data_IF_042695911902
#
_entry.id   IF_042695911902
#
_cell.length_a   1.000
_cell.length_b   1.000
_cell.length_c   1.000
_cell.angle_alpha   90.00
_cell.angle_beta   90.00
_cell.angle_gamma   90.00
#
_symmetry.space_group_name_H-M   'P 1'
#
loop_
_entity.id
_entity.type
_entity.pdbx_description
1 polymer ?
#
# COMPACT_ATOMS: atom_id res chain seq x y z
N UNK A 1 -11.85 -11.44 -5.03
CA UNK A 1 -11.17 -10.33 -5.48
C UNK A 1 -10.46 -9.93 -4.14
N UNK A 2 -9.09 -9.79 -3.66
CA UNK A 2 -8.25 -9.90 -2.88
C UNK A 2 -7.87 -8.01 -3.08
N UNK A 3 -8.05 -7.40 -1.51
CA UNK A 3 -7.98 -6.35 -1.36
C UNK A 3 -6.53 -6.20 -0.12
N UNK A 4 -5.21 -5.69 -0.64
CA UNK A 4 -5.00 -5.13 0.31
C UNK A 4 -4.52 -3.79 0.75
N UNK A 5 -4.06 -2.79 1.37
CA UNK A 5 -3.21 -1.82 1.70
C UNK A 5 -2.22 -1.83 2.58
N UNK A 6 -1.42 -0.74 1.38
CA UNK A 6 -0.47 -0.58 1.82
C UNK A 6 0.12 0.83 2.61
N UNK A 7 0.54 1.51 3.70
CA UNK A 7 1.23 2.36 4.04
C UNK A 7 2.39 2.24 4.76
N UNK A 8 3.32 3.29 5.23
CA UNK A 8 4.36 3.26 6.18
C UNK A 8 4.21 4.25 7.32
N UNK A 9 4.47 3.53 8.09
CA UNK A 9 4.47 4.31 10.12
C UNK A 9 5.52 3.78 10.61
N UNK A 10 6.00 3.94 11.98
CA UNK A 10 7.02 3.49 12.82
C UNK A 10 6.51 2.14 13.46
N UNK A 11 5.60 1.76 13.78
CA UNK A 11 4.90 0.89 14.39
C UNK A 11 4.04 -0.18 13.57
N UNK A 12 3.80 -1.22 13.12
CA UNK A 12 3.41 -1.91 13.13
C UNK A 12 1.61 -1.43 13.89
N UNK A 13 0.40 -1.26 13.20
CA UNK A 13 -0.96 -1.48 14.20
C UNK A 13 -1.54 -2.30 14.24
N UNK A 14 -2.28 -2.54 15.33
CA UNK A 14 -3.19 -3.87 15.62
C UNK A 14 -4.48 -3.74 14.02
N UNK A 15 -5.18 -4.87 13.81
CA UNK A 15 -6.17 -5.02 12.72
C UNK A 15 -7.02 -4.12 12.57
N UNK A 16 -7.69 -3.51 13.56
CA UNK A 16 -8.82 -2.85 13.83
C UNK A 16 -8.15 -1.51 13.29
N UNK A 17 -7.32 -0.75 13.71
CA UNK A 17 -6.40 0.47 13.07
C UNK A 17 -6.33 0.20 11.71
N UNK A 18 -5.67 -1.00 11.09
CA UNK A 18 -5.80 -0.84 9.86
C UNK A 18 -7.01 -1.32 9.01
N UNK A 19 -7.81 -1.57 9.65
CA UNK A 19 -9.30 -1.51 9.17
C UNK A 19 -9.62 0.20 8.47
N UNK A 20 -9.27 0.67 9.89
CA UNK A 20 -9.85 2.35 9.89
C UNK A 20 -9.45 2.92 8.94
N UNK A 21 -7.46 2.82 8.67
CA UNK A 21 -7.00 3.42 7.95
C UNK A 21 -7.73 2.96 6.00
N UNK A 22 -8.27 1.80 6.12
CA UNK A 22 -8.26 1.44 4.30
C UNK A 22 -9.74 2.48 4.45
N UNK A 23 -10.65 2.44 5.46
CA UNK A 23 -11.72 3.27 4.71
C UNK A 23 -11.14 4.85 4.93
N UNK A 24 -10.49 5.39 5.81
CA UNK A 24 -9.69 6.75 5.53
C UNK A 24 -9.02 7.14 4.08
N UNK A 25 -8.34 6.03 3.62
CA UNK A 25 -7.90 5.93 2.12
C UNK A 25 -8.77 6.14 1.45
N UNK A 26 -9.96 5.34 1.18
CA UNK A 26 -11.31 5.17 0.48
C UNK A 26 -12.14 6.39 0.64
N UNK A 27 -11.84 7.25 1.63
CA UNK A 27 -12.58 8.29 1.78
C UNK A 27 -11.79 9.44 1.99
N UNK A 28 -10.67 9.64 1.36
CA UNK A 28 -9.45 10.85 1.20
C UNK A 28 -9.88 11.68 0.57
N UNK A 29 -10.56 12.88 1.18
CA UNK A 29 -10.97 14.31 0.50
C UNK A 29 -9.72 14.47 -0.47
N UNK A 30 -8.63 14.70 0.17
CA UNK A 30 -7.03 15.26 -0.83
C UNK A 30 -6.23 14.83 -0.89
N UNK A 31 -6.58 13.67 -2.14
CA UNK A 31 -6.05 12.52 -3.09
C UNK A 31 -5.03 13.57 -3.69
N UNK A 32 -3.87 13.19 -3.71
CA UNK A 32 -2.50 13.35 -4.72
C UNK A 32 -1.99 12.96 -6.16
N UNK A 33 -1.40 13.55 -7.04
CA UNK A 33 -1.20 12.82 -8.12
C UNK A 33 0.28 12.27 -7.37
N UNK A 34 0.46 10.83 -8.49
CA UNK A 34 1.46 10.08 -8.08
C UNK A 34 2.98 10.51 -7.92
N UNK A 35 2.78 11.74 -8.64
CA UNK A 35 4.34 12.72 -8.17
C UNK A 35 4.46 13.93 -7.10
N UNK A 36 3.84 13.58 -6.31
CA UNK A 36 3.73 14.75 -4.85
C UNK A 36 2.97 13.56 -3.84
N UNK A 37 3.35 12.37 -3.87
CA UNK A 37 2.94 11.33 -2.79
C UNK A 37 4.34 11.17 -1.93
N UNK A 38 4.16 10.61 -1.21
CA UNK A 38 6.13 10.40 -0.35
C UNK A 38 6.74 9.43 -0.71
N UNK A 39 7.74 9.51 -1.29
CA UNK A 39 8.60 8.66 -2.06
C UNK A 39 8.40 7.16 -2.00
N UNK A 40 8.05 6.74 -0.77
CA UNK A 40 8.24 5.07 -0.49
C UNK A 40 7.20 4.90 -1.18
N UNK A 41 5.25 5.24 -1.93
CA UNK A 41 4.99 4.99 -2.38
C UNK A 41 4.72 5.11 -3.56
N UNK A 42 5.84 6.38 -4.07
CA UNK A 42 6.47 6.07 -5.73
C UNK A 42 7.24 5.28 -5.77
N UNK A 43 8.63 4.79 -5.01
CA UNK A 43 9.40 3.74 -5.04
C UNK A 43 8.49 2.34 -5.34
N UNK A 44 7.47 1.56 -4.40
CA UNK A 44 6.60 0.61 -4.66
C UNK A 44 5.66 0.66 -5.67
N UNK A 45 4.90 1.72 -6.58
CA UNK A 45 3.95 1.89 -7.61
C UNK A 45 5.11 2.00 -8.74
N UNK A 46 6.35 2.25 -8.81
CA UNK A 46 7.18 1.73 -9.66
C UNK A 46 7.39 0.51 -9.92
N UNK A 47 7.94 0.08 -8.82
CA UNK A 47 8.34 -1.46 -8.56
C UNK A 47 7.06 -2.72 -9.44
N UNK A 48 5.99 -2.29 -8.93
CA UNK A 48 4.87 -2.95 -9.32
C UNK A 48 4.80 -2.74 -10.50
N UNK A 49 4.46 -1.93 -11.35
CA UNK A 49 4.34 -1.39 -12.63
C UNK A 49 5.37 -1.54 -13.40
N UNK A 50 7.01 -1.79 -13.40
CA UNK A 50 7.89 -2.58 -13.83
C UNK A 50 7.74 -3.59 -14.40
N UNK A 51 6.60 -4.71 -13.62
CA UNK A 51 6.85 -5.87 -13.92
C UNK A 51 5.38 -6.38 -14.29
N UNK A 52 5.13 -7.26 -14.90
CA UNK A 52 3.89 -7.94 -15.09
C UNK A 52 3.32 -8.28 -13.98
N UNK A 53 2.87 -8.27 -12.77
CA UNK A 53 1.79 -7.91 -11.91
C UNK A 53 0.91 -8.20 -12.52
N UNK A 54 -0.22 -9.15 -11.88
CA UNK A 54 -1.87 -8.60 -12.62
C UNK A 54 -3.01 -8.19 -11.68
N UNK A 55 -1.66 -6.71 -10.71
CA UNK A 55 -2.73 -6.34 -10.14
C UNK A 55 -3.31 -4.80 -10.02
N UNK A 56 -4.11 -3.90 -9.51
CA UNK A 56 -4.39 -2.40 -9.56
C UNK A 56 -3.92 -1.84 -8.05
N UNK A 57 -3.65 -1.19 -8.79
CA UNK A 57 -3.30 0.05 -7.80
C UNK A 57 -4.69 1.32 -7.73
N UNK A 58 -5.46 0.90 -6.75
CA UNK A 58 -6.57 1.52 -7.07
C UNK A 58 -6.78 3.37 -6.15
N UNK A 59 -6.76 3.96 -7.14
CA UNK A 59 -7.02 5.64 -7.43
C UNK A 59 -8.12 5.53 -6.22
N UNK A 60 -7.95 7.10 -5.57
CA UNK A 60 -9.38 7.48 -4.99
C UNK A 60 -9.66 7.95 -5.97
N UNK A 61 -9.27 8.98 -6.27
CA UNK A 61 -9.97 9.73 -7.77
C UNK A 61 -9.40 9.66 -9.05
N UNK A 62 -10.02 10.50 -10.13
CA UNK A 62 -8.89 10.91 -11.18
C UNK A 62 -9.33 12.66 -11.22
N UNK A 63 -8.34 13.32 -11.39
CA UNK A 63 -8.42 14.69 -12.04
C UNK A 63 -7.73 14.97 -13.43
N UNK A 64 -8.62 15.51 -14.59
CA UNK A 64 -8.35 15.54 -15.92
C UNK A 64 -7.44 14.34 -16.75
N UNK A 65 -8.80 13.10 -15.95
CA UNK A 65 -7.78 11.75 -16.34
C UNK A 65 -6.39 11.32 -15.68
N UNK A 66 -5.76 12.43 -14.73
CA UNK A 66 -4.67 11.90 -13.82
C UNK A 66 -5.23 10.88 -13.12
N UNK A 67 -4.86 9.74 -12.50
CA UNK A 67 -4.95 9.18 -11.29
C UNK A 67 -4.47 9.50 -9.99
N UNK A 68 -5.46 9.95 -9.01
CA UNK A 68 -4.67 10.29 -7.93
C UNK A 68 -4.92 9.50 -6.71
N UNK A 69 -3.70 9.08 -5.51
CA UNK A 69 -3.79 7.99 -4.77
C UNK A 69 -3.90 8.93 -3.52
N UNK A 70 -4.06 8.26 -2.16
CA UNK A 70 -4.21 8.87 -0.90
C UNK A 70 -2.94 9.32 -0.96
N UNK A 71 -2.77 10.21 0.16
CA UNK A 71 -1.84 10.05 1.18
C UNK A 71 -1.50 9.53 2.32
N UNK A 72 -2.55 8.74 2.56
CA UNK A 72 -2.13 7.78 3.89
C UNK A 72 -2.51 6.33 3.60
N UNK A 73 -2.13 5.89 2.70
CA UNK A 73 -1.30 5.13 2.17
C UNK A 73 -2.14 4.72 0.57
N UNK A 74 -1.93 3.20 0.04
CA UNK A 74 -2.24 2.76 -1.26
C UNK A 74 -3.17 1.55 -1.07
N UNK A 75 -4.69 1.40 -1.59
CA UNK A 75 -5.43 0.12 -2.12
C UNK A 75 -4.81 -0.29 -3.19
N UNK A 76 -5.01 -1.95 -2.88
CA UNK A 76 -4.83 -2.72 -4.13
C UNK A 76 -5.19 -3.94 -4.54
N UNK A 77 -5.71 -3.91 -5.26
CA UNK A 77 -6.87 -5.32 -5.63
C UNK A 77 -5.97 -5.79 -6.99
N UNK A 78 -6.12 -7.47 -6.85
CA UNK A 78 -6.23 -8.61 -7.73
C UNK A 78 -7.05 -9.40 -7.53
N UNK A 79 -7.37 -10.54 -8.81
CA UNK A 79 -8.43 -11.40 -9.04
C UNK A 79 -7.71 -12.96 -7.89
N UNK A 80 -8.38 -13.76 -7.49
CA UNK A 80 -8.27 -14.50 -6.18
C UNK A 80 -7.32 -15.13 -7.03
N UNK A 81 -7.86 -16.11 -8.09
CA UNK A 81 -6.94 -17.16 -8.80
C UNK A 81 -5.16 -16.55 -9.46
N UNK A 82 -4.51 -15.17 -9.23
CA UNK A 82 -3.58 -14.61 -9.10
C UNK A 82 -2.81 -14.89 -7.72
N UNK A 83 -3.44 -14.72 -6.53
CA UNK A 83 -2.96 -14.55 -5.19
C UNK A 83 -1.69 -15.20 -4.88
N UNK A 84 -1.36 -16.46 -5.39
CA UNK A 84 0.04 -16.97 -5.05
C UNK A 84 0.81 -16.42 -5.77
N UNK A 85 0.68 -15.86 -7.17
CA UNK A 85 1.79 -15.38 -8.03
C UNK A 85 2.08 -13.79 -7.34
N UNK A 86 0.90 -13.13 -6.71
CA UNK A 86 0.81 -12.06 -6.71
C UNK A 86 1.23 -11.36 -5.27
N UNK A 87 1.08 -11.98 -4.63
CA UNK A 87 0.98 -12.35 -2.73
C UNK A 87 2.72 -11.51 -2.74
N UNK A 88 3.55 -12.92 -2.97
CA UNK A 88 4.56 -12.42 -2.85
C UNK A 88 5.97 -11.55 -3.70
N UNK A 89 5.22 -10.87 -4.74
CA UNK A 89 5.88 -9.74 -5.16
C UNK A 89 5.03 -8.55 -4.62
N UNK A 90 4.16 -8.68 -3.97
CA UNK A 90 3.36 -7.30 -3.35
C UNK A 90 4.48 -7.35 -1.91
N UNK A 91 4.50 -8.32 -1.53
CA UNK A 91 5.22 -8.30 -0.11
C UNK A 91 6.93 -7.53 -0.41
N UNK A 92 7.60 -8.61 -1.44
CA UNK A 92 9.03 -7.93 -1.87
C UNK A 92 9.25 -6.89 -2.22
N UNK A 93 8.04 -6.09 -2.79
CA UNK A 93 8.08 -4.41 -3.60
C UNK A 93 8.03 -3.70 -2.01
N UNK A 94 6.68 -4.14 -1.10
CA UNK A 94 7.15 -3.51 0.47
C UNK A 94 8.25 -3.33 1.50
N UNK A 95 8.86 -4.34 1.38
CA UNK A 95 9.85 -4.43 2.34
C UNK A 95 10.98 -3.28 1.87
N UNK A 96 11.53 -3.73 0.47
CA UNK A 96 12.49 -1.97 0.61
C UNK A 96 12.17 -1.15 1.28
N UNK A 97 10.61 -0.39 0.69
CA UNK A 97 10.23 0.81 1.56
C UNK A 97 9.62 0.88 2.81
N UNK A 98 9.81 -0.10 3.05
CA UNK A 98 9.63 -0.76 4.78
C UNK A 98 8.04 -0.61 4.81
N UNK A 99 7.00 -0.61 4.07
CA UNK A 99 5.76 -0.56 4.12
C UNK A 99 5.28 -1.67 5.04
N UNK A 100 4.03 -1.29 5.24
CA UNK A 100 3.25 -2.53 5.96
C UNK A 100 2.01 -2.74 5.17
N UNK A 101 1.76 -3.92 5.21
CA UNK A 101 0.38 -4.38 4.52
C UNK A 101 -0.75 -5.21 5.53
N UNK A 102 -1.92 -4.77 5.18
CA UNK A 102 -2.94 -5.16 5.57
C UNK A 102 -3.87 -5.75 4.58
N UNK A 103 -3.96 -7.29 4.54
CA UNK A 103 -4.91 -8.27 4.41
C UNK A 103 -5.99 -8.07 4.33
N UNK A 104 -7.28 -7.37 4.07
CA UNK A 104 -8.25 -7.56 4.22
C UNK A 104 -8.95 -8.70 4.55
N UNK A 105 -8.65 -9.76 3.57
CA UNK A 105 -9.62 -10.58 3.52
C UNK A 105 -9.22 -11.50 4.90
N UNK A 106 -8.09 -11.63 5.29
CA UNK A 106 -7.59 -12.27 6.52
C UNK A 106 -7.06 -11.51 7.62
N UNK A 107 -7.78 -10.44 7.97
CA UNK A 107 -7.65 -9.44 8.44
C UNK A 107 -6.38 -9.46 9.37
N UNK A 108 -4.93 -9.71 8.34
CA UNK A 108 -3.86 -9.78 8.88
C UNK A 108 -2.94 -8.26 8.56
N UNK A 109 -1.72 -8.37 9.45
CA UNK A 109 -1.22 -7.29 9.32
C UNK A 109 0.54 -7.72 9.31
N UNK A 110 1.09 -7.15 7.74
CA UNK A 110 2.40 -7.50 8.25
C UNK A 110 2.85 -6.15 8.08
N UNK A 111 4.06 -6.25 8.73
CA UNK A 111 5.63 -5.01 8.59
C UNK A 111 6.17 -5.00 9.39
N UNK A 112 7.16 -4.21 9.33
CA UNK A 112 8.73 -3.75 10.12
C UNK A 112 8.05 -2.99 11.20
N UNK A 113 8.40 -3.33 12.49
CA UNK A 113 8.38 -2.10 13.65
C UNK A 113 10.27 -1.56 13.14
N UNK A 114 9.90 -0.39 12.86
CA UNK A 114 11.12 0.42 13.13
C UNK A 114 11.36 1.25 14.66
N UNK A 115 12.17 0.48 15.21
CA UNK A 115 12.40 1.56 15.95
C UNK A 115 13.86 2.88 15.88
N UNK A 116 12.73 3.99 16.82
CA UNK A 116 13.31 4.75 15.51
C UNK A 116 14.50 5.59 16.52
N UNK A 117 14.75 4.73 18.12
CA UNK A 117 16.17 4.79 18.48
C UNK A 117 17.21 4.17 18.18
N UNK A 118 16.89 3.58 16.84
CA UNK A 118 17.87 2.41 16.51
C UNK A 118 18.48 3.09 14.96
N UNK A 119 19.32 3.58 14.98
CA UNK A 119 20.33 4.62 13.86
C UNK A 119 21.19 3.47 13.53
N UNK A 120 20.95 2.46 12.71
CA UNK A 120 21.86 1.82 12.35
C UNK A 120 22.63 2.81 11.36
N UNK A 121 24.03 3.18 12.03
CA UNK A 121 25.31 3.42 10.82
C UNK A 121 26.06 2.78 9.94
#
# INVERSE_FOLDING_TARGET
MFELVLWHEPMVPPPAEAEARYQRIRTDKAPLPLRELDQRFQDFITAIRTRPIPVRIEPVDHHDSEPRYSRHGLLITFADEHLKRVYPQITAAADRPRMHIYDRQDGFVMGTNTDPDIVLH
#
